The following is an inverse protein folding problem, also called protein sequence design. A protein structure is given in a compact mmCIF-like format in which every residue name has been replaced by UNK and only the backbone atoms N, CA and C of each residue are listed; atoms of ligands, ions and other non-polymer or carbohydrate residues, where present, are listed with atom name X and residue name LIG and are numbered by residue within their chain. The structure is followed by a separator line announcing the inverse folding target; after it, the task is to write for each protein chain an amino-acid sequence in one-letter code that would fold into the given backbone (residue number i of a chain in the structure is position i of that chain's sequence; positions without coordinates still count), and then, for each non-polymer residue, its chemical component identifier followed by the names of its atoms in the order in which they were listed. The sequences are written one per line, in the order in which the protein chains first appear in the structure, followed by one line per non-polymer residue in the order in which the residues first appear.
data_IF_014026266159
#
_entry.id   IF_014026266159
#
_cell.length_a   1.000
_cell.length_b   1.000
_cell.length_c   1.000
_cell.angle_alpha   90.00
_cell.angle_beta   90.00
_cell.angle_gamma   90.00
#
_symmetry.space_group_name_H-M   'P 1'
#
loop_
_entity.id
_entity.type
_entity.pdbx_description
1 polymer ?
#
# COMPACT_ATOMS: atom_id res chain seq x y z
N UNK A 1 12.28 -1.03 21.69
CA UNK A 1 12.88 -1.03 20.62
C UNK A 1 11.49 -0.03 19.84
N UNK A 2 11.78 1.72 19.26
CA UNK A 2 10.68 2.15 18.78
C UNK A 2 11.53 1.63 16.85
N UNK A 3 10.13 1.15 16.67
CA UNK A 3 10.35 0.42 15.06
C UNK A 3 10.15 1.84 13.97
N UNK A 4 11.08 2.53 13.22
CA UNK A 4 11.04 3.49 12.15
C UNK A 4 9.58 2.97 11.63
N UNK A 5 8.67 4.43 11.37
CA UNK A 5 7.40 4.83 11.23
C UNK A 5 7.36 4.07 9.19
N UNK A 6 8.61 3.95 8.73
CA UNK A 6 8.45 3.41 7.26
C UNK A 6 8.28 2.00 7.54
N UNK A 7 8.89 1.06 8.62
CA UNK A 7 8.74 -0.50 8.49
C UNK A 7 7.32 -1.04 8.96
N UNK A 8 6.58 0.13 9.93
CA UNK A 8 4.80 -0.33 10.23
C UNK A 8 4.36 0.04 9.41
N UNK A 9 4.74 1.08 8.47
CA UNK A 9 3.49 1.16 6.73
C UNK A 9 4.10 0.31 5.95
N UNK A 10 5.61 -0.24 5.74
CA UNK A 10 5.73 -1.46 4.86
C UNK A 10 5.16 -2.83 5.79
N UNK A 11 4.85 -3.19 6.56
CA UNK A 11 4.39 -3.90 7.12
C UNK A 11 2.47 -3.99 7.10
N UNK A 12 2.06 -2.62 7.39
CA UNK A 12 0.59 -2.78 6.99
C UNK A 12 0.19 -2.71 5.88
N UNK A 13 1.32 -2.49 4.63
CA UNK A 13 0.63 -2.57 2.98
C UNK A 13 1.00 -3.84 2.54
N UNK A 14 1.69 -4.55 3.46
CA UNK A 14 1.84 -6.07 3.33
C UNK A 14 0.40 -6.65 3.38
N UNK A 15 0.10 -6.26 4.75
CA UNK A 15 -1.11 -6.98 5.32
C UNK A 15 -2.26 -6.82 4.59
N UNK A 16 -2.23 -5.54 4.16
CA UNK A 16 -3.58 -4.96 3.40
C UNK A 16 -3.50 -6.14 1.81
N UNK A 17 -2.39 -6.14 1.26
CA UNK A 17 -2.56 -7.15 0.10
C UNK A 17 -2.35 -8.19 0.44
N UNK A 18 -2.40 -9.05 1.28
CA UNK A 18 -2.51 -9.99 1.77
C UNK A 18 -3.75 -10.27 2.09
N UNK A 19 -4.49 -9.42 2.68
CA UNK A 19 -6.15 -9.46 2.79
C UNK A 19 -7.13 -9.16 1.56
N UNK A 20 -6.71 -8.24 0.64
CA UNK A 20 -7.47 -8.53 0.04
C UNK A 20 -7.27 -9.33 -1.23
N UNK A 21 -5.80 -9.71 -1.46
CA UNK A 21 -5.66 -10.66 -2.21
C UNK A 21 -6.60 -11.99 -1.99
N UNK A 22 -7.21 -12.60 -3.05
CA UNK A 22 -8.41 -13.88 -2.84
C UNK A 22 -7.10 -15.16 -2.78
N UNK A 23 -5.93 -15.04 -3.12
CA UNK A 23 -5.32 -16.28 -3.10
C UNK A 23 -3.69 -15.92 -2.04
N UNK A 24 -3.15 -16.90 -1.66
CA UNK A 24 -2.05 -16.88 -0.12
C UNK A 24 -0.89 -16.09 -1.28
N UNK A 25 -0.25 -15.00 -0.74
CA UNK A 25 0.65 -14.20 -1.87
C UNK A 25 1.94 -13.94 -0.46
N UNK A 26 3.07 -13.40 -1.55
CA UNK A 26 3.94 -13.18 -0.68
C UNK A 26 4.46 -11.98 -1.18
N UNK A 27 4.37 -10.69 -0.46
CA UNK A 27 4.68 -9.59 -1.77
C UNK A 27 5.49 -9.27 -1.02
N UNK A 28 6.78 -8.62 -1.84
CA UNK A 28 8.01 -7.98 -1.48
C UNK A 28 8.07 -6.85 -2.10
N UNK A 29 8.66 -6.02 -1.22
CA UNK A 29 8.55 -4.32 -1.77
C UNK A 29 9.42 -4.34 -3.01
N UNK A 30 9.82 -5.46 -4.14
CA UNK A 30 9.98 -5.32 -5.63
C UNK A 30 8.63 -6.22 -6.39
N UNK A 31 8.25 -6.70 -5.64
CA UNK A 31 6.78 -7.30 -6.10
C UNK A 31 5.91 -5.76 -7.33
N UNK A 32 5.65 -6.63 -8.12
CA UNK A 32 4.56 -5.93 -9.00
C UNK A 32 2.98 -6.22 -8.39
N UNK A 33 2.18 -4.96 -8.17
CA UNK A 33 0.54 -5.70 -7.80
C UNK A 33 -0.01 -6.58 -8.87
N UNK A 34 0.35 -5.67 -10.44
CA UNK A 34 -0.37 -6.46 -11.39
C UNK A 34 0.14 -7.99 -11.53
N UNK A 35 0.98 -7.51 -12.52
CA UNK A 35 2.43 -8.48 -13.01
C UNK A 35 2.34 -9.71 -11.89
N UNK A 36 3.18 -9.49 -10.72
CA UNK A 36 3.45 -10.22 -10.14
C UNK A 36 2.54 -10.90 -9.30
N UNK A 37 1.90 -10.14 -8.40
CA UNK A 37 0.77 -10.52 -7.20
C UNK A 37 -0.61 -10.61 -7.47
N UNK A 38 -1.16 -10.26 -9.08
CA UNK A 38 -2.00 -10.83 -10.14
C UNK A 38 -3.20 -10.00 -9.70
N UNK A 39 -2.62 -8.41 -9.26
CA UNK A 39 -4.39 -7.96 -8.52
C UNK A 39 -5.09 -7.33 -10.12
N UNK A 40 -6.11 -7.31 -10.33
CA UNK A 40 -7.09 -6.95 -11.34
C UNK A 40 -7.16 -5.83 -10.61
N UNK A 41 -7.96 -4.69 -11.68
CA UNK A 41 -8.01 -3.41 -11.55
C UNK A 41 -9.19 -2.80 -10.29
N UNK A 42 -9.96 -4.10 -10.07
CA UNK A 42 -10.78 -3.66 -8.69
C UNK A 42 -10.09 -3.76 -7.18
N UNK A 43 -9.16 -4.98 -7.27
CA UNK A 43 -8.44 -5.35 -5.70
C UNK A 43 -7.56 -4.27 -6.14
N UNK A 44 -7.07 -3.89 -6.42
CA UNK A 44 -6.23 -2.28 -6.94
C UNK A 44 -7.05 -1.16 -5.99
N UNK A 45 -8.31 -1.08 -6.56
CA UNK A 45 -9.24 -0.03 -5.79
C UNK A 45 -9.73 -0.37 -4.27
N UNK A 46 -9.68 -1.29 -3.99
CA UNK A 46 -9.84 -2.30 -2.84
C UNK A 46 -8.79 -1.92 -1.75
N UNK A 47 -7.20 -2.13 -1.80
CA UNK A 47 -6.11 -2.41 -1.58
C UNK A 47 -6.02 -0.71 -0.82
N UNK A 48 -6.44 -0.04 -2.20
CA UNK A 48 -6.39 1.57 -1.96
C UNK A 48 -7.42 1.51 -0.51
N UNK A 49 -8.73 1.88 -0.98
CA UNK A 49 -9.60 2.15 -0.04
C UNK A 49 -9.22 1.26 1.73
N UNK A 50 -8.19 0.29 1.81
CA UNK A 50 -8.34 -0.42 3.22
C UNK A 50 -6.85 0.24 3.59
N UNK A 51 -5.89 0.90 2.64
CA UNK A 51 -4.58 1.51 3.04
C UNK A 51 -5.13 2.96 3.97
N UNK A 52 -6.79 3.71 2.90
CA UNK A 52 -6.76 4.75 3.45
C UNK A 52 -7.29 4.73 4.09
N UNK A 53 -8.42 3.88 5.07
CA UNK A 53 -8.94 3.59 6.07
C UNK A 53 -7.34 2.89 7.48
N UNK A 54 -6.85 2.25 6.80
CA UNK A 54 -5.80 1.86 7.86
C UNK A 54 -5.15 3.01 8.29
N UNK A 55 -4.85 3.81 7.69
CA UNK A 55 -3.35 4.75 7.67
C UNK A 55 -3.99 6.39 8.03
N UNK A 56 -5.80 6.40 7.81
CA UNK A 56 -6.30 7.56 7.65
C UNK A 56 -5.73 9.08 6.51
N UNK A 57 -5.54 8.41 5.66
CA UNK A 57 -4.95 9.18 4.69
C UNK A 57 -6.04 9.17 3.66
N UNK A 58 -5.84 10.39 2.56
CA UNK A 58 -6.43 9.96 1.20
C UNK A 58 -5.73 9.73 0.50
N UNK A 59 -5.49 8.79 -0.61
CA UNK A 59 -4.82 8.72 -2.37
C UNK A 59 -5.72 8.75 -3.02
N UNK A 60 -5.11 10.12 -4.22
CA UNK A 60 -5.74 10.36 -5.05
C UNK A 60 -5.44 9.01 -6.16
N UNK A 61 -6.75 8.97 -6.66
CA UNK A 61 -6.74 7.76 -7.95
C UNK A 61 -5.90 8.07 -8.88
N UNK A 62 -5.89 9.31 -9.08
CA UNK A 62 -4.99 9.60 -10.63
C UNK A 62 -3.23 9.16 -10.30
N UNK A 63 -2.89 8.66 -8.94
CA UNK A 63 -1.35 8.38 -8.55
C UNK A 63 -1.30 6.83 -9.17
N UNK A 64 -2.69 6.12 -9.08
CA UNK A 64 -2.92 4.53 -9.06
C UNK A 64 -2.10 4.01 -10.06
N UNK A 65 -1.97 4.28 -11.40
CA UNK A 65 -1.38 3.80 -12.50
C UNK A 65 0.50 3.72 -12.40
N UNK A 66 0.79 4.85 -11.61
CA UNK A 66 1.88 5.22 -11.18
C UNK A 66 3.09 4.26 -10.31
N UNK A 67 1.92 3.95 -9.35
CA UNK A 67 2.60 2.72 -7.63
C UNK A 67 2.30 1.44 -8.48
N UNK A 68 3.21 0.80 -9.36
CA UNK A 68 3.27 -0.29 -9.79
C UNK A 68 3.91 -1.26 -8.65
N UNK A 69 4.63 -1.19 -7.67
CA UNK A 69 5.02 -1.66 -6.94
C UNK A 69 5.10 -1.68 -5.65
N UNK A 70 5.01 -2.25 -4.65
CA UNK A 70 4.60 -2.60 -3.16
C UNK A 70 5.43 -1.52 -2.32
N UNK A 71 6.57 -1.05 -2.84
CA UNK A 71 8.04 -0.05 -2.65
C UNK A 71 6.98 1.35 -2.93
N UNK A 72 6.84 1.54 -4.15
CA UNK A 72 6.23 2.93 -4.14
C UNK A 72 5.20 2.89 -3.33
N UNK A 73 3.95 1.86 -3.26
CA UNK A 73 2.86 1.64 -2.17
C UNK A 73 3.08 2.75 -0.88
N UNK A 74 4.24 1.66 -0.02
CA UNK A 74 4.88 2.18 0.99
C UNK A 74 5.04 3.62 1.29
N UNK A 75 5.84 3.82 -0.19
CA UNK A 75 6.50 5.18 0.02
C UNK A 75 5.52 6.37 -0.24
N UNK A 76 4.41 5.99 -1.18
CA UNK A 76 3.17 6.88 -1.04
C UNK A 76 2.42 7.15 -0.06
N UNK A 77 2.15 5.96 0.92
CA UNK A 77 1.77 5.90 2.39
C UNK A 77 2.03 6.45 3.44
N UNK A 78 3.58 6.69 3.12
CA UNK A 78 4.95 7.29 4.24
C UNK A 78 4.43 8.54 4.10
N UNK A 79 4.38 9.48 2.79
CA UNK A 79 4.73 10.65 2.67
C UNK A 79 3.26 11.42 3.02
N UNK A 80 2.05 10.46 2.60
CA UNK A 80 0.53 10.98 2.83
C UNK A 80 0.38 10.84 4.81
N UNK A 81 0.72 9.72 4.77
CA UNK A 81 0.82 9.96 6.91
C UNK A 81 2.09 11.22 6.89
N UNK A 82 2.99 11.71 6.43
CA UNK A 82 4.00 12.84 7.14
C UNK A 82 3.20 13.91 7.09
N UNK A 83 2.68 14.11 5.23
CA UNK A 83 1.98 15.42 5.29
C UNK A 83 0.66 15.69 5.84
N UNK A 84 -0.20 14.42 6.41
CA UNK A 84 -1.12 14.52 7.59
C UNK A 84 -0.76 14.88 9.20
N UNK A 85 0.37 14.77 9.52
CA UNK A 85 1.17 14.70 10.83
C UNK A 85 1.77 16.23 10.56
N UNK A 86 1.99 16.86 9.34
CA UNK A 86 2.85 17.81 9.15
C UNK A 86 1.27 19.89 9.31
N UNK A 87 0.41 18.64 9.20
CA UNK A 87 -1.02 19.34 9.18
C UNK A 87 -1.99 20.01 10.41
#
# INVERSE_FOLDING_TARGET
MSQPASAQIEEGVIDVLKNVSRRPIEPTLASDLVVDLGFDSLQVLEVIAELEDRFDISIPLNDVPATRTVAQVVAQVAQLVEERSNS
#
